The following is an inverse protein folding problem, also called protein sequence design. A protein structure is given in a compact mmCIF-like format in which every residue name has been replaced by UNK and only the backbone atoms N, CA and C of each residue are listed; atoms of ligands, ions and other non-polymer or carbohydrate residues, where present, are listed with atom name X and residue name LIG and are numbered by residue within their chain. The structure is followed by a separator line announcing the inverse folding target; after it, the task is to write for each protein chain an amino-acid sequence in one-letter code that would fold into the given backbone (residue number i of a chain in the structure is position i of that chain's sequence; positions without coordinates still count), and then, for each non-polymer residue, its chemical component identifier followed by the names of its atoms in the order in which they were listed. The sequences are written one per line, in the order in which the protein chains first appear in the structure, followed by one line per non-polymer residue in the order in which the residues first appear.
data_IF_281217391644
#
_entry.id   IF_281217391644
#
_cell.length_a   1.000
_cell.length_b   1.000
_cell.length_c   1.000
_cell.angle_alpha   90.00
_cell.angle_beta   90.00
_cell.angle_gamma   90.00
#
_symmetry.space_group_name_H-M   'P 1'
#
loop_
_entity.id
_entity.type
_entity.pdbx_description
1 polymer ?
#
# COMPACT_ATOMS: atom_id res chain seq x y z
N UNK A 1 -15.63 -79.80 68.16
CA UNK A 1 -16.42 -80.59 67.26
C UNK A 1 -17.65 -79.85 66.67
N UNK A 2 -17.89 -78.76 65.86
CA UNK A 2 -18.74 -77.61 65.60
C UNK A 2 -18.92 -77.32 64.26
N UNK A 3 -20.42 -78.05 63.86
CA UNK A 3 -20.77 -78.06 62.69
C UNK A 3 -22.11 -77.41 62.90
N UNK A 4 -22.51 -76.38 63.33
CA UNK A 4 -24.34 -76.16 63.05
C UNK A 4 -23.73 -75.28 61.70
N UNK A 5 -24.11 -75.37 60.59
CA UNK A 5 -24.48 -74.87 59.84
C UNK A 5 -25.78 -75.32 59.01
N UNK A 6 -26.94 -75.46 59.07
CA UNK A 6 -28.19 -75.19 58.61
C UNK A 6 -28.15 -75.01 57.05
N UNK A 7 -27.95 -76.38 56.24
CA UNK A 7 -27.69 -76.88 55.05
C UNK A 7 -29.73 -77.32 54.75
N UNK A 8 -30.60 -76.00 54.32
CA UNK A 8 -31.89 -75.84 53.20
C UNK A 8 -31.92 -74.51 53.50
N UNK A 9 -31.35 -73.68 52.50
CA UNK A 9 -31.82 -72.43 51.78
C UNK A 9 -32.28 -73.09 50.98
N UNK A 10 -33.85 -72.71 51.04
CA UNK A 10 -34.66 -73.17 49.57
C UNK A 10 -34.14 -72.78 48.49
N UNK A 11 -34.11 -74.00 47.41
CA UNK A 11 -33.13 -74.04 46.07
C UNK A 11 -33.78 -72.54 44.93
N UNK A 12 -34.85 -72.65 45.09
CA UNK A 12 -35.91 -71.33 44.33
C UNK A 12 -34.79 -70.06 45.30
N UNK A 13 -34.61 -69.89 46.27
CA UNK A 13 -34.09 -68.82 47.15
C UNK A 13 -33.11 -67.96 46.97
N UNK A 14 -31.82 -69.19 46.35
CA UNK A 14 -30.45 -68.98 46.42
C UNK A 14 -30.33 -68.36 44.61
N UNK A 15 -31.16 -68.89 44.02
CA UNK A 15 -30.90 -68.80 42.57
C UNK A 15 -31.75 -67.35 42.24
N UNK A 16 -32.48 -66.95 42.79
CA UNK A 16 -33.52 -65.69 42.80
C UNK A 16 -32.28 -64.59 43.73
N UNK A 17 -31.41 -64.53 44.51
CA UNK A 17 -30.72 -63.89 45.06
C UNK A 17 -29.27 -63.46 44.09
N UNK A 18 -29.28 -65.35 43.79
CA UNK A 18 -27.90 -65.27 42.42
C UNK A 18 -28.40 -64.22 41.25
N UNK A 19 -29.40 -64.12 40.57
CA UNK A 19 -30.06 -63.30 39.83
C UNK A 19 -30.01 -62.28 40.14
N UNK A 20 -30.66 -61.52 41.67
CA UNK A 20 -30.38 -60.17 41.52
C UNK A 20 -29.22 -59.48 41.80
N UNK A 21 -28.21 -60.34 42.31
CA UNK A 21 -26.93 -60.52 42.54
C UNK A 21 -26.35 -60.05 41.41
N UNK A 22 -26.35 -60.65 40.48
CA UNK A 22 -25.72 -60.51 39.28
C UNK A 22 -26.14 -59.14 38.61
N UNK A 23 -27.34 -59.06 38.23
CA UNK A 23 -28.30 -57.95 37.41
C UNK A 23 -27.22 -56.74 38.32
N UNK A 24 -27.12 -56.78 39.63
CA UNK A 24 -26.91 -55.29 40.45
C UNK A 24 -25.24 -55.17 39.79
N UNK A 25 -24.33 -56.18 40.25
CA UNK A 25 -22.66 -55.96 39.57
C UNK A 25 -23.38 -55.08 38.19
N UNK A 26 -23.92 -55.97 37.21
CA UNK A 26 -24.07 -55.85 35.75
C UNK A 26 -24.34 -54.50 35.57
N UNK A 27 -25.19 -53.71 36.42
CA UNK A 27 -26.01 -52.26 36.43
C UNK A 27 -24.53 -51.24 37.01
N UNK A 28 -24.24 -52.05 38.26
CA UNK A 28 -22.99 -50.93 38.54
C UNK A 28 -21.79 -51.05 37.31
N UNK A 29 -21.43 -51.96 36.69
CA UNK A 29 -20.76 -51.47 35.70
C UNK A 29 -20.90 -50.94 34.51
N UNK A 30 -21.93 -50.95 34.29
CA UNK A 30 -22.75 -50.13 33.05
C UNK A 30 -22.73 -48.67 33.66
N UNK A 31 -23.22 -48.11 34.78
CA UNK A 31 -23.26 -47.43 35.23
C UNK A 31 -21.78 -46.56 35.53
N UNK A 32 -20.81 -47.57 35.63
CA UNK A 32 -19.49 -46.87 35.64
C UNK A 32 -18.92 -46.40 34.13
N UNK A 33 -19.21 -47.35 33.38
CA UNK A 33 -18.74 -47.09 31.43
C UNK A 33 -19.70 -46.30 31.03
N UNK A 34 -20.91 -45.77 31.63
CA UNK A 34 -21.45 -44.52 30.90
C UNK A 34 -20.65 -43.21 31.81
N UNK A 35 -20.51 -43.42 32.73
CA UNK A 35 -19.34 -41.88 33.38
C UNK A 35 -18.19 -41.77 32.79
N UNK A 36 -17.37 -42.95 32.44
CA UNK A 36 -16.52 -42.63 32.07
C UNK A 36 -16.39 -42.33 30.86
N UNK A 37 -17.59 -42.70 29.35
CA UNK A 37 -17.78 -41.67 28.59
C UNK A 37 -18.29 -40.51 28.46
N UNK A 38 -19.02 -40.53 29.48
CA UNK A 38 -19.35 -38.94 29.62
C UNK A 38 -18.01 -37.71 29.63
N UNK A 39 -17.52 -38.61 30.48
CA UNK A 39 -16.50 -37.46 30.65
C UNK A 39 -15.19 -37.53 30.11
N UNK A 40 -15.30 -38.95 28.65
CA UNK A 40 -14.21 -38.87 27.86
C UNK A 40 -14.37 -37.66 26.73
N UNK A 41 -16.18 -37.80 26.72
CA UNK A 41 -16.54 -36.90 25.22
C UNK A 41 -16.59 -35.20 25.71
N UNK A 42 -16.73 -34.98 27.17
CA UNK A 42 -16.71 -33.78 27.52
C UNK A 42 -15.58 -33.19 27.39
N UNK A 43 -14.10 -34.01 27.60
CA UNK A 43 -12.76 -33.72 27.40
C UNK A 43 -12.56 -33.59 25.78
N UNK A 44 -13.42 -34.44 25.10
CA UNK A 44 -12.93 -34.08 23.82
C UNK A 44 -13.34 -33.21 23.30
N UNK A 45 -14.61 -32.68 23.29
CA UNK A 45 -15.68 -31.36 23.08
C UNK A 45 -14.87 -30.37 23.61
N UNK A 46 -14.10 -30.11 24.57
CA UNK A 46 -13.24 -29.47 25.74
C UNK A 46 -12.15 -28.88 24.13
N UNK A 47 -11.01 -30.17 24.62
CA UNK A 47 -9.89 -30.30 23.51
C UNK A 47 -10.48 -29.72 21.72
N UNK A 48 -11.74 -30.03 21.49
CA UNK A 48 -12.20 -29.73 19.79
C UNK A 48 -12.32 -28.24 19.70
N UNK A 49 -12.97 -27.84 20.81
CA UNK A 49 -13.74 -26.23 21.35
C UNK A 49 -11.99 -25.54 21.41
N UNK A 50 -10.98 -25.68 22.31
CA UNK A 50 -9.49 -25.31 22.08
C UNK A 50 -9.01 -24.94 20.78
N UNK A 51 -8.55 -26.38 19.92
CA UNK A 51 -8.04 -26.70 18.63
C UNK A 51 -9.07 -25.71 17.94
N UNK A 52 -10.53 -25.64 17.77
CA UNK A 52 -10.83 -24.50 16.51
C UNK A 52 -10.55 -22.99 17.04
N UNK A 53 -10.61 -23.05 18.50
CA UNK A 53 -9.76 -21.56 18.90
C UNK A 53 -8.69 -21.36 18.07
N UNK A 54 -7.73 -21.78 18.60
CA UNK A 54 -6.62 -21.81 18.40
C UNK A 54 -6.02 -21.69 16.74
N UNK A 55 -6.60 -22.69 15.41
CA UNK A 55 -6.91 -22.69 14.42
C UNK A 55 -7.16 -21.20 13.57
N UNK A 56 -8.39 -20.59 14.04
CA UNK A 56 -9.18 -19.63 13.93
C UNK A 56 -8.11 -18.55 14.20
N UNK A 57 -7.14 -18.47 15.18
CA UNK A 57 -6.05 -17.54 15.41
C UNK A 57 -5.40 -18.04 14.42
N UNK A 58 -4.43 -18.66 14.22
CA UNK A 58 -3.69 -18.73 13.81
C UNK A 58 -3.77 -18.34 12.07
N UNK A 59 -5.03 -18.49 11.79
CA UNK A 59 -5.90 -18.38 10.17
C UNK A 59 -5.67 -16.59 10.00
N UNK A 60 -6.12 -16.59 11.14
CA UNK A 60 -6.62 -14.98 11.42
C UNK A 60 -4.92 -14.53 11.07
N UNK A 61 -3.72 -14.81 11.87
CA UNK A 61 -2.40 -13.90 11.60
C UNK A 61 -1.68 -14.51 10.25
N UNK A 62 -2.21 -15.65 9.76
CA UNK A 62 -1.51 -16.01 8.47
C UNK A 62 -2.19 -14.60 7.47
N UNK A 63 -3.61 -14.30 7.37
CA UNK A 63 -4.06 -13.52 6.77
C UNK A 63 -3.63 -12.09 6.84
N UNK A 64 -3.27 -11.67 8.16
CA UNK A 64 -2.81 -10.63 8.18
C UNK A 64 -1.44 -10.39 8.03
N UNK A 65 -0.72 -11.65 8.05
CA UNK A 65 0.81 -11.44 7.23
C UNK A 65 0.91 -11.66 5.96
N UNK A 66 0.12 -12.28 4.95
CA UNK A 66 -0.68 -12.26 3.84
C UNK A 66 -0.50 -10.96 3.37
N UNK A 67 -1.33 -10.25 4.22
CA UNK A 67 -1.33 -8.41 3.33
C UNK A 67 -0.33 -7.80 3.72
N UNK A 68 0.21 -8.06 4.60
CA UNK A 68 1.45 -7.08 4.91
C UNK A 68 2.55 -7.69 3.92
N UNK A 69 2.58 -8.49 3.61
CA UNK A 69 3.77 -9.34 2.10
C UNK A 69 3.42 -8.70 1.31
N UNK A 70 2.11 -8.91 0.94
CA UNK A 70 1.46 -8.36 -0.26
C UNK A 70 1.62 -6.59 -0.58
N UNK A 71 1.58 -6.05 0.49
CA UNK A 71 1.29 -4.44 0.49
C UNK A 71 2.92 -4.18 0.18
N UNK A 72 3.84 -5.17 1.07
CA UNK A 72 5.32 -4.49 1.09
C UNK A 72 5.71 -4.99 -0.44
N UNK A 73 5.32 -5.78 -1.31
CA UNK A 73 5.28 -6.44 -2.25
C UNK A 73 5.23 -4.99 -3.57
N UNK A 74 3.83 -4.84 -3.27
CA UNK A 74 3.55 -3.61 -3.49
C UNK A 74 4.13 -2.32 -3.45
N UNK A 75 4.81 -2.06 -2.43
CA UNK A 75 5.51 -0.96 -2.01
C UNK A 75 7.13 -1.03 -2.77
N UNK A 76 7.49 -1.74 -2.83
CA UNK A 76 8.63 -2.41 -3.50
C UNK A 76 8.53 -2.13 -4.90
N UNK A 77 7.48 -3.01 -5.65
CA UNK A 77 7.18 -2.67 -7.30
C UNK A 77 6.95 -1.42 -7.50
N UNK A 78 6.34 -0.35 -6.62
CA UNK A 78 5.91 0.99 -7.20
C UNK A 78 7.28 2.32 -6.59
N UNK A 79 7.85 1.56 -6.27
CA UNK A 79 9.85 1.92 -5.31
C UNK A 79 10.52 1.68 -6.69
N UNK A 80 10.25 0.64 -7.40
CA UNK A 80 11.15 0.10 -9.05
C UNK A 80 10.39 0.93 -9.93
N UNK A 81 9.17 1.02 -9.74
CA UNK A 81 8.63 2.03 -10.93
C UNK A 81 8.91 3.37 -10.67
N UNK A 82 8.76 4.19 -9.78
CA UNK A 82 9.16 5.29 -9.23
C UNK A 82 10.53 5.74 -9.56
N UNK A 83 11.40 4.97 -9.48
CA UNK A 83 12.81 5.26 -9.80
C UNK A 83 13.05 5.38 -11.50
N UNK A 84 12.45 4.09 -12.34
CA UNK A 84 12.70 4.68 -13.56
C UNK A 84 11.70 6.18 -14.06
N UNK A 85 10.48 5.84 -13.56
CA UNK A 85 10.05 7.22 -14.08
C UNK A 85 11.00 8.57 -13.58
N UNK A 86 11.39 8.71 -12.48
CA UNK A 86 12.45 9.94 -11.94
C UNK A 86 13.29 9.55 -12.98
N UNK A 87 14.13 8.69 -13.43
CA UNK A 87 15.01 8.50 -14.10
C UNK A 87 14.56 9.03 -15.67
N UNK A 88 13.55 8.66 -16.29
CA UNK A 88 12.93 8.98 -17.43
C UNK A 88 12.79 10.63 -17.60
N UNK A 89 11.97 11.30 -16.52
CA UNK A 89 11.95 12.98 -16.39
C UNK A 89 12.92 13.66 -16.14
N UNK A 90 13.98 12.78 -15.52
CA UNK A 90 15.01 13.77 -15.52
C UNK A 90 16.34 13.58 -16.58
N UNK A 91 16.01 12.79 -17.99
CA UNK A 91 16.20 12.63 -19.18
C UNK A 91 15.47 13.69 -19.78
N UNK A 92 14.36 13.74 -20.03
CA UNK A 92 13.05 14.44 -20.56
C UNK A 92 13.68 15.67 -20.33
N UNK A 93 13.91 16.46 -19.00
CA UNK A 93 14.30 17.56 -18.49
C UNK A 93 15.28 18.46 -19.45
N UNK A 94 15.98 18.08 -20.04
CA UNK A 94 17.60 18.32 -20.82
C UNK A 94 17.10 18.52 -22.07
N UNK A 95 16.36 17.51 -22.84
CA UNK A 95 15.53 17.44 -24.00
C UNK A 95 14.66 18.85 -23.94
N UNK A 96 13.92 18.76 -22.54
CA UNK A 96 13.11 20.09 -22.79
C UNK A 96 13.70 21.60 -22.61
N UNK A 97 14.74 21.74 -22.22
CA UNK A 97 15.86 22.61 -22.12
C UNK A 97 15.94 22.98 -23.20
N UNK A 98 16.15 22.13 -24.33
CA UNK A 98 17.26 22.38 -25.63
C UNK A 98 15.65 22.66 -26.75
N UNK A 99 14.71 22.26 -26.37
CA UNK A 99 13.23 22.23 -27.10
C UNK A 99 13.03 24.21 -26.81
N UNK A 100 12.78 24.38 -25.49
CA UNK A 100 12.63 25.87 -24.94
C UNK A 100 13.71 26.70 -25.38
N UNK A 101 15.36 26.87 -25.60
CA UNK A 101 16.01 27.37 -26.26
C UNK A 101 15.63 27.23 -27.77
N UNK A 102 15.10 26.57 -28.07
CA UNK A 102 15.45 26.38 -29.88
C UNK A 102 13.69 27.46 -29.99
N UNK A 103 12.96 27.39 -29.00
CA UNK A 103 11.52 28.41 -29.25
C UNK A 103 11.65 29.73 -29.35
N UNK A 104 12.51 29.90 -27.96
CA UNK A 104 13.20 31.17 -27.90
C UNK A 104 13.74 31.79 -28.92
N UNK A 105 14.86 31.01 -29.38
CA UNK A 105 14.97 31.61 -30.77
C UNK A 105 14.50 31.90 -32.02
N UNK A 106 13.52 31.04 -32.17
CA UNK A 106 12.03 31.50 -33.17
C UNK A 106 11.55 32.50 -32.42
N UNK A 107 10.97 33.12 -31.66
CA UNK A 107 11.02 33.87 -31.26
C UNK A 107 9.29 35.06 -31.61
N UNK A 108 8.75 35.37 -32.22
CA UNK A 108 7.73 35.88 -32.38
C UNK A 108 7.24 35.49 -33.86
N UNK A 109 8.32 34.95 -34.56
CA UNK A 109 7.31 34.02 -35.90
C UNK A 109 6.35 32.99 -36.12
N UNK A 110 5.65 32.82 -36.29
CA UNK A 110 4.49 31.79 -36.06
C UNK A 110 5.08 29.95 -36.82
N UNK A 111 4.64 29.49 -36.04
CA UNK A 111 4.51 27.76 -36.70
C UNK A 111 3.82 27.41 -37.46
N UNK A 112 4.22 27.79 -38.33
CA UNK A 112 3.60 27.18 -39.57
C UNK A 112 3.47 25.76 -39.48
N UNK A 113 4.09 24.61 -39.30
CA UNK A 113 3.94 23.02 -38.74
C UNK A 113 2.98 23.08 -37.55
N UNK A 114 2.45 21.55 -38.07
CA UNK A 114 1.86 21.13 -36.37
C UNK A 114 2.39 20.93 -35.26
N UNK A 115 3.07 22.03 -34.50
CA UNK A 115 3.79 21.80 -33.65
C UNK A 115 3.27 20.55 -32.79
N UNK A 116 3.27 19.28 -32.07
CA UNK A 116 2.87 18.70 -30.99
C UNK A 116 3.49 19.06 -29.50
N UNK A 117 3.02 20.24 -28.94
CA UNK A 117 4.20 20.08 -27.63
C UNK A 117 4.53 18.89 -27.14
N UNK A 118 3.60 17.95 -26.79
CA UNK A 118 3.52 16.86 -26.39
C UNK A 118 4.62 15.63 -26.88
N UNK A 119 5.11 15.90 -27.48
CA UNK A 119 6.28 15.49 -28.41
C UNK A 119 7.85 16.00 -27.65
N UNK A 120 7.47 17.25 -26.47
CA UNK A 120 8.52 17.55 -25.73
C UNK A 120 8.74 17.02 -24.69
N UNK A 121 7.40 16.75 -23.77
CA UNK A 121 7.46 16.15 -22.92
C UNK A 121 7.89 14.89 -22.46
N UNK A 122 8.20 14.35 -21.10
CA UNK A 122 8.85 13.17 -21.18
C UNK A 122 7.43 12.16 -20.94
N UNK A 123 7.91 10.80 -21.41
CA UNK A 123 6.48 9.83 -22.13
C UNK A 123 6.98 9.07 -20.65
N UNK A 124 5.87 8.69 -19.46
CA UNK A 124 6.15 7.06 -18.77
C UNK A 124 4.81 6.93 -19.09
N UNK A 125 5.01 5.24 -18.94
CA UNK A 125 3.80 4.13 -18.77
C UNK A 125 3.68 3.36 -17.59
N UNK A 126 3.14 4.24 -16.66
CA UNK A 126 3.16 3.39 -15.22
C UNK A 126 2.20 2.25 -15.04
N UNK A 127 3.10 1.23 -14.92
CA UNK A 127 1.75 0.13 -15.16
C UNK A 127 1.83 -0.88 -14.08
N UNK A 128 2.58 -0.62 -12.97
CA UNK A 128 2.38 -0.83 -11.37
C UNK A 128 1.62 -0.29 -11.14
N UNK A 129 1.83 0.73 -11.08
CA UNK A 129 0.83 1.96 -10.61
C UNK A 129 -0.93 1.79 -11.37
N UNK A 130 -1.00 1.37 -12.40
CA UNK A 130 -2.34 0.97 -13.28
C UNK A 130 -2.48 -0.27 -13.42
N UNK A 131 -2.24 -1.16 -12.75
CA UNK A 131 -2.46 -2.67 -12.14
C UNK A 131 -2.85 -2.39 -11.19
N UNK A 132 -2.52 -1.76 -10.56
CA UNK A 132 -2.35 -2.07 -8.70
C UNK A 132 -3.34 -1.14 -8.12
N UNK A 133 -3.78 0.10 -8.79
CA UNK A 133 -4.81 1.36 -8.44
C UNK A 133 -5.74 0.84 -7.44
N UNK A 134 -6.19 -0.66 -7.95
CA UNK A 134 -7.66 -1.01 -6.52
C UNK A 134 -6.60 -1.13 -5.11
N UNK A 135 -5.68 -1.39 -5.21
CA UNK A 135 -4.83 -2.42 -4.01
C UNK A 135 -3.95 -0.92 -3.20
N UNK A 136 -4.13 -0.11 -3.70
CA UNK A 136 -3.21 0.92 -3.08
C UNK A 136 -3.68 1.14 -2.19
N UNK A 137 -4.92 1.29 -1.18
CA UNK A 137 -5.22 1.39 -0.02
C UNK A 137 -4.43 0.57 1.18
N UNK A 138 -3.79 -0.67 0.53
CA UNK A 138 -2.79 -1.55 1.49
C UNK A 138 -2.12 -0.79 1.87
N UNK A 139 -1.07 -0.25 1.46
CA UNK A 139 -0.16 0.78 1.97
C UNK A 139 -0.37 1.53 2.70
N UNK A 140 -2.12 1.76 3.63
CA UNK A 140 -2.79 2.93 4.26
C UNK A 140 -2.63 4.15 3.72
N UNK A 141 -3.88 4.49 4.32
CA UNK A 141 -4.50 6.00 3.82
C UNK A 141 -3.33 7.39 3.74
N UNK A 142 -2.20 7.40 3.99
CA UNK A 142 -1.40 8.68 3.81
C UNK A 142 0.00 8.61 2.49
N UNK A 143 0.66 7.03 2.19
CA UNK A 143 1.38 6.72 1.68
C UNK A 143 0.19 6.04 0.30
N UNK A 144 -0.55 5.56 0.31
CA UNK A 144 -1.82 6.12 -1.02
C UNK A 144 -1.92 7.52 -1.67
N UNK A 145 -2.18 7.81 -0.65
CA UNK A 145 -2.58 9.49 -1.24
C UNK A 145 -0.97 10.26 -1.89
N UNK A 146 -0.42 10.02 -1.51
CA UNK A 146 0.77 10.75 -1.82
C UNK A 146 1.17 9.87 -3.11
N UNK A 147 1.71 8.28 -3.03
CA UNK A 147 1.33 7.86 -4.53
C UNK A 147 0.66 8.62 -5.63
N UNK A 148 -0.46 8.49 -5.34
CA UNK A 148 -2.36 8.78 -6.29
C UNK A 148 -1.76 9.88 -6.38
N UNK A 149 -1.40 11.00 -5.79
CA UNK A 149 -0.86 12.49 -5.78
C UNK A 149 0.62 12.73 -6.93
N UNK A 150 1.95 11.54 -6.82
CA UNK A 150 2.81 11.47 -8.10
C UNK A 150 2.42 10.98 -8.84
N UNK A 151 1.73 10.19 -9.27
CA UNK A 151 1.66 9.24 -10.66
C UNK A 151 0.37 10.73 -11.38
N UNK A 152 -0.39 10.84 -10.54
CA UNK A 152 -1.24 12.04 -11.21
C UNK A 152 -0.69 13.12 -12.15
N UNK A 153 0.40 13.40 -11.77
CA UNK A 153 1.25 14.52 -12.48
C UNK A 153 1.63 14.08 -13.64
N UNK A 154 2.07 12.72 -14.02
CA UNK A 154 2.42 11.87 -15.20
C UNK A 154 1.07 11.90 -15.89
N UNK A 155 0.15 11.48 -15.94
CA UNK A 155 -0.96 11.02 -16.57
C UNK A 155 -1.42 12.71 -16.93
N UNK A 156 -1.59 13.83 -16.21
CA UNK A 156 -1.81 15.01 -17.33
C UNK A 156 -1.02 15.36 -18.52
N UNK A 157 0.45 15.06 -18.70
CA UNK A 157 0.97 14.69 -19.89
C UNK A 157 0.52 14.34 -21.21
N UNK A 158 -0.83 13.49 -20.83
CA UNK A 158 -1.69 12.56 -22.03
C UNK A 158 -2.55 13.45 -22.87
N UNK A 159 -3.22 14.93 -22.41
CA UNK A 159 -4.52 15.94 -22.35
C UNK A 159 -3.57 16.88 -23.15
N UNK A 160 -2.61 17.42 -23.69
CA UNK A 160 -1.82 18.43 -24.24
C UNK A 160 -2.64 18.29 -25.37
N UNK A 161 -3.11 19.83 -26.09
CA UNK A 161 -3.44 20.03 -27.48
C UNK A 161 -2.51 20.43 -28.71
N UNK A 162 -2.81 20.59 -30.12
CA UNK A 162 -1.75 20.91 -30.41
C UNK A 162 -1.16 22.02 -30.78
N UNK A 163 -0.45 22.91 -30.51
CA UNK A 163 0.11 24.68 -30.73
C UNK A 163 0.35 25.22 -32.24
N UNK A 164 -0.78 24.78 -33.58
CA UNK A 164 -0.72 24.72 -34.34
C UNK A 164 -0.92 26.79 -34.78
N UNK A 165 -0.29 27.80 -35.43
CA UNK A 165 -0.68 29.05 -35.40
C UNK A 165 -0.12 29.98 -34.17
N UNK A 166 0.56 29.35 -33.41
CA UNK A 166 0.88 30.10 -31.74
C UNK A 166 2.81 30.14 -32.50
N UNK A 167 3.41 31.16 -31.87
CA UNK A 167 4.68 31.84 -32.11
C UNK A 167 5.09 30.49 -31.22
N UNK A 168 6.66 31.19 -31.42
CA UNK A 168 7.52 30.24 -30.88
C UNK A 168 7.76 30.48 -29.19
N UNK A 169 8.12 31.69 -29.09
CA UNK A 169 7.50 32.13 -27.52
C UNK A 169 6.48 31.72 -26.44
N UNK A 170 5.48 31.75 -27.13
CA UNK A 170 4.39 31.32 -26.45
C UNK A 170 4.53 29.57 -26.07
N UNK A 171 5.14 28.80 -26.99
CA UNK A 171 5.21 27.61 -26.58
C UNK A 171 7.01 27.31 -25.68
N UNK A 172 7.58 28.15 -25.75
CA UNK A 172 8.64 28.31 -25.20
C UNK A 172 8.09 28.52 -23.36
N UNK A 173 7.12 29.19 -23.12
CA UNK A 173 6.93 29.44 -22.10
C UNK A 173 6.01 28.46 -21.31
N UNK A 174 5.00 27.85 -22.37
CA UNK A 174 4.18 26.48 -22.08
C UNK A 174 5.49 25.37 -21.70
N UNK A 175 6.49 24.99 -22.71
CA UNK A 175 7.51 23.95 -21.97
C UNK A 175 7.99 24.38 -20.95
N UNK A 176 8.25 25.60 -20.59
CA UNK A 176 9.17 26.33 -19.11
C UNK A 176 7.65 25.90 -17.88
N UNK A 177 7.15 25.77 -18.52
CA UNK A 177 5.96 25.55 -17.00
C UNK A 177 5.89 24.47 -16.89
N UNK A 178 5.83 23.66 -18.06
CA UNK A 178 5.87 21.88 -18.20
C UNK A 178 7.72 21.43 -17.22
N UNK A 179 8.93 22.45 -17.66
CA UNK A 179 9.96 22.32 -17.20
C UNK A 179 10.43 22.27 -15.23
N UNK A 180 9.05 23.52 -14.80
CA UNK A 180 9.23 23.82 -13.63
C UNK A 180 8.28 22.83 -12.91
N UNK A 181 6.85 22.46 -13.23
CA UNK A 181 6.11 21.38 -12.78
C UNK A 181 7.13 19.54 -12.66
N UNK A 182 7.80 19.73 -13.66
CA UNK A 182 8.77 18.51 -13.96
C UNK A 182 9.70 18.18 -12.74
N UNK A 183 10.06 19.72 -12.44
CA UNK A 183 11.47 19.63 -11.37
C UNK A 183 10.77 19.64 -9.96
N UNK A 184 9.30 20.18 -9.96
CA UNK A 184 8.92 20.18 -8.53
C UNK A 184 8.73 18.33 -8.49
N UNK A 185 7.83 17.83 -9.58
CA UNK A 185 7.45 16.42 -9.28
C UNK A 185 8.96 15.29 -9.03
N UNK A 186 10.21 15.90 -9.33
CA UNK A 186 11.38 14.95 -9.31
C UNK A 186 11.60 15.11 -7.42
N UNK A 187 11.61 15.75 -7.00
CA UNK A 187 11.57 16.27 -5.64
C UNK A 187 10.43 15.20 -4.78
N UNK A 188 9.00 15.94 -5.15
CA UNK A 188 8.20 14.63 -5.05
C UNK A 188 8.27 13.71 -4.96
N UNK A 189 8.79 12.81 -5.96
CA UNK A 189 9.01 11.26 -6.15
C UNK A 189 9.93 10.88 -5.85
N UNK A 190 10.71 11.52 -5.23
CA UNK A 190 11.84 10.61 -4.00
C UNK A 190 11.34 11.00 -2.64
N UNK A 191 10.37 12.08 -2.46
CA UNK A 191 10.54 11.67 -1.26
C UNK A 191 9.23 11.02 -0.86
N UNK A 192 8.40 10.34 -1.69
CA UNK A 192 7.45 9.19 -1.66
C UNK A 192 8.06 8.19 -1.81
N UNK A 193 9.02 8.06 -2.94
CA UNK A 193 10.44 6.39 -2.86
C UNK A 193 11.11 6.92 -1.75
N UNK A 194 11.24 7.80 -0.85
CA UNK A 194 11.74 7.41 0.91
C UNK A 194 10.59 6.95 1.64
N UNK A 195 9.10 7.02 1.40
CA UNK A 195 7.97 6.86 2.17
C UNK A 195 7.61 5.38 1.56
N UNK A 196 7.95 4.77 0.52
CA UNK A 196 7.87 3.72 0.20
C UNK A 196 8.99 2.47 0.66
N UNK A 197 9.94 3.00 1.05
CA UNK A 197 11.09 2.80 1.23
C UNK A 197 11.15 2.24 3.00
N UNK A 198 10.44 2.90 3.60
CA UNK A 198 10.13 3.44 5.09
C UNK A 198 9.38 2.34 5.72
N UNK A 199 8.30 2.22 4.65
CA UNK A 199 7.09 1.20 4.48
C UNK A 199 7.46 -0.40 4.78
N UNK A 200 8.40 -0.35 3.65
CA UNK A 200 9.33 -2.00 3.19
C UNK A 200 9.67 -2.46 4.28
N UNK A 201 11.04 -1.05 4.34
CA UNK A 201 12.60 -1.46 4.57
C UNK A 201 12.44 -1.01 6.15
N UNK A 202 11.76 -0.46 7.67
CA UNK A 202 11.21 0.09 8.46
C UNK A 202 12.35 0.93 8.75
N UNK A 203 12.64 1.69 7.42
CA UNK A 203 13.53 3.19 8.03
C UNK A 203 12.62 4.24 8.54
N UNK A 204 12.60 5.50 8.98
CA UNK A 204 12.25 6.80 9.15
C UNK A 204 11.42 7.46 8.50
N UNK A 205 9.80 7.47 8.73
CA UNK A 205 9.04 7.97 7.81
C UNK A 205 9.30 9.50 7.47
N UNK A 206 9.72 10.29 6.20
CA UNK A 206 9.70 11.73 6.35
C UNK A 206 8.40 12.22 6.65
N UNK A 207 7.00 11.71 6.54
CA UNK A 207 5.91 12.17 6.69
C UNK A 207 5.33 12.22 5.39
N UNK A 208 4.07 12.99 5.69
CA UNK A 208 3.34 13.10 4.64
C UNK A 208 3.66 13.92 3.20
N UNK A 209 3.63 14.10 1.89
CA UNK A 209 4.10 14.30 1.11
C UNK A 209 3.59 16.42 1.38
N UNK A 210 2.19 16.48 1.75
CA UNK A 210 1.58 17.55 1.83
C UNK A 210 2.13 18.69 2.48
N UNK A 211 2.78 18.32 3.75
CA UNK A 211 4.15 19.38 4.78
C UNK A 211 5.30 19.44 4.03
N UNK A 212 5.96 18.40 3.36
CA UNK A 212 6.79 18.17 2.93
C UNK A 212 6.78 19.73 1.47
N UNK A 213 5.69 20.09 0.63
CA UNK A 213 5.41 20.51 0.04
C UNK A 213 5.17 22.11 0.19
N UNK A 214 4.18 22.29 1.50
CA UNK A 214 4.10 23.36 2.02
C UNK A 214 5.62 23.91 2.93
N UNK A 215 6.44 23.24 3.23
CA UNK A 215 7.99 23.61 4.14
C UNK A 215 8.82 24.17 2.64
N UNK A 216 8.57 23.57 1.68
CA UNK A 216 9.58 23.89 0.25
C UNK A 216 8.88 25.51 -0.22
N UNK A 217 7.45 25.61 -0.25
CA UNK A 217 7.09 26.92 -0.71
C UNK A 217 7.18 28.09 0.81
N UNK A 218 7.33 27.73 1.91
CA UNK A 218 7.22 28.47 2.80
C UNK A 218 9.11 28.94 3.26
N UNK A 219 9.53 27.51 2.72
CA UNK A 219 11.12 28.11 2.81
C UNK A 219 11.61 28.53 1.53
N UNK A 220 11.15 29.24 0.46
CA UNK A 220 10.85 29.89 -0.82
C UNK A 220 10.93 31.25 -0.69
N UNK A 221 12.08 31.94 -0.03
CA UNK A 221 11.68 33.42 -0.09
C UNK A 221 11.36 33.89 -1.09
N UNK A 222 10.81 34.69 -1.33
CA UNK A 222 10.14 35.40 -2.45
C UNK A 222 11.34 36.37 -3.25
N UNK A 223 12.51 35.98 -3.71
CA UNK A 223 12.72 36.26 -4.63
C UNK A 223 11.41 36.65 -5.73
N UNK A 224 12.48 38.11 -6.63
CA UNK A 224 11.31 37.98 -7.40
C UNK A 224 9.60 38.28 -7.41
N UNK A 225 9.43 39.15 -6.65
CA UNK A 225 8.73 40.82 -6.93
C UNK A 225 10.22 41.76 -7.23
N UNK A 226 10.05 41.72 -8.72
CA UNK A 226 10.50 42.71 -9.56
C UNK A 226 10.48 44.32 -9.35
N UNK A 227 11.42 44.79 -8.77
CA UNK A 227 10.93 46.26 -8.46
C UNK A 227 11.75 46.90 -10.23
N UNK A 228 10.43 47.69 -10.90
CA UNK A 228 11.05 47.78 -12.25
C UNK A 228 11.33 49.72 -12.25
N UNK A 229 12.38 50.27 -11.13
CA UNK A 229 12.38 51.24 -10.79
C UNK A 229 14.29 52.04 -10.94
N UNK A 230 14.64 51.03 -11.93
CA UNK A 230 16.31 51.55 -11.85
C UNK A 230 15.96 52.13 -13.27
N UNK A 231 15.74 53.45 -12.98
CA UNK A 231 16.17 54.58 -13.78
C UNK A 231 17.66 54.74 -14.66
N UNK A 232 17.73 54.38 -15.33
CA UNK A 232 19.49 54.70 -16.11
C UNK A 232 19.19 56.35 -16.16
N UNK A 233 19.55 56.96 -15.66
CA UNK A 233 20.54 58.31 -16.00
C UNK A 233 21.53 58.51 -16.75
N UNK A 234 21.25 58.61 -18.08
CA UNK A 234 22.45 58.88 -18.84
C UNK A 234 23.44 60.15 -18.45
N UNK A 235 24.17 60.25 -18.69
CA UNK A 235 25.35 61.60 -18.85
C UNK A 235 25.49 62.47 -19.89
N UNK A 236 24.77 63.06 -19.95
CA UNK A 236 24.99 63.97 -20.54
C UNK A 236 26.49 64.63 -20.97
N UNK A 237 27.41 64.17 -22.02
CA UNK A 237 28.53 65.22 -22.08
C UNK A 237 28.36 66.09 -23.25
N UNK A 238 28.61 67.04 -22.53
CA UNK A 238 29.26 68.36 -23.21
C UNK A 238 30.79 68.10 -23.69
#
# INVERSE_FOLDING_TARGET
MWTWIPTTIDQGWATLVAAVAGFLIVAYQTKQGFKSLSVSQAKQAALDREAREHQAELDRQADQRRRRDEAVALASALTAELTAAHAAVSNGLRMLSVAIAGFEHVGDHKITEATKVRNYLPRFNPLVYRSNVGTIGQLGPSIAHDVVDVYNTLLISETIGDAEGTTGEVIATVLSAYREMYRGWLLDCMHVHARLLSFSGGKEDPGALFFERQKRTAGTPARETANPSATKTLPSRH
#
